data_IF_063658300304
#
_entry.id   IF_063658300304
#
_cell.length_a   1.000
_cell.length_b   1.000
_cell.length_c   1.000
_cell.angle_alpha   90.00
_cell.angle_beta   90.00
_cell.angle_gamma   90.00
#
_symmetry.space_group_name_H-M   'P 1'
#
loop_
_entity.id
_entity.type
_entity.pdbx_description
1 polymer ?
#
# COMPACT_ATOMS: atom_id res chain seq x y z
N UNK A 1 7.06 -19.09 -4.47
CA UNK A 1 5.88 -18.27 -3.58
C UNK A 1 6.76 -17.46 -2.44
N UNK A 2 6.69 -16.60 -2.67
CA UNK A 2 7.47 -15.30 -1.63
C UNK A 2 6.08 -14.81 -0.77
N UNK A 3 6.64 -14.86 0.79
CA UNK A 3 6.10 -14.85 2.03
C UNK A 3 6.70 -13.94 2.79
N UNK A 4 5.91 -12.54 3.39
CA UNK A 4 7.26 -11.47 4.21
C UNK A 4 6.28 -11.20 5.30
N UNK A 5 6.69 -11.73 6.73
CA UNK A 5 5.85 -11.17 7.87
C UNK A 5 6.24 -9.96 8.45
N UNK A 6 4.97 -8.85 8.40
CA UNK A 6 5.52 -7.98 9.04
C UNK A 6 5.67 -7.27 10.23
N UNK A 7 4.64 -8.37 11.35
CA UNK A 7 4.39 -8.34 12.40
C UNK A 7 3.82 -9.55 13.05
N UNK A 8 3.48 -9.81 13.99
CA UNK A 8 2.55 -10.94 14.61
C UNK A 8 1.31 -11.30 13.83
N UNK A 9 0.51 -10.57 13.29
CA UNK A 9 -0.54 -10.34 12.98
C UNK A 9 -0.49 -9.96 11.25
N UNK A 10 0.57 -9.46 10.88
CA UNK A 10 0.55 -9.20 9.57
C UNK A 10 1.00 -10.01 8.21
N UNK A 11 0.58 -10.55 7.39
CA UNK A 11 1.64 -10.95 6.60
C UNK A 11 1.37 -10.97 5.18
N UNK A 12 2.23 -10.68 3.92
CA UNK A 12 2.27 -10.51 2.32
C UNK A 12 2.54 -11.88 2.00
N UNK A 13 1.69 -12.46 1.11
CA UNK A 13 2.43 -13.40 0.22
C UNK A 13 2.17 -13.17 -1.29
N UNK A 14 3.20 -13.74 -2.01
CA UNK A 14 3.10 -13.39 -3.40
C UNK A 14 2.39 -14.80 -4.57
N UNK A 15 0.94 -14.44 -4.62
CA UNK A 15 0.10 -15.58 -4.97
C UNK A 15 -0.93 -15.42 -6.05
N UNK A 16 -0.33 -16.10 -7.35
CA UNK A 16 -0.41 -16.19 -8.84
C UNK A 16 -0.38 -14.66 -9.26
N UNK A 17 0.67 -13.90 -9.38
CA UNK A 17 1.26 -12.67 -9.37
C UNK A 17 0.36 -11.80 -9.07
N UNK A 18 -0.37 -11.82 -7.88
CA UNK A 18 -0.75 -10.95 -6.89
C UNK A 18 -0.44 -11.08 -5.51
N UNK A 19 -0.37 -9.52 -4.81
CA UNK A 19 0.07 -9.70 -3.27
C UNK A 19 -1.22 -9.65 -2.68
N UNK A 20 -0.86 -10.57 -1.63
CA UNK A 20 -2.38 -11.26 -0.98
C UNK A 20 -1.65 -10.77 0.48
N UNK A 21 -2.48 -9.43 1.07
CA UNK A 21 -2.53 -9.84 2.53
C UNK A 21 -2.93 -10.48 3.36
N UNK A 22 -2.59 -11.04 4.63
CA UNK A 22 -3.17 -11.69 5.74
C UNK A 22 -2.82 -11.25 7.01
N UNK A 23 -4.26 -11.16 7.99
CA UNK A 23 -4.44 -10.70 8.86
C UNK A 23 -4.78 -12.00 10.06
N UNK A 24 -4.07 -12.03 10.52
CA UNK A 24 -4.09 -13.32 11.82
C UNK A 24 -4.20 -14.65 10.80
N UNK A 25 -3.52 -14.70 9.66
CA UNK A 25 -3.82 -16.19 8.31
C UNK A 25 -4.78 -15.91 7.95
N UNK A 26 -5.84 -14.99 8.10
CA UNK A 26 -7.16 -14.85 7.50
C UNK A 26 -6.64 -14.21 6.57
N UNK A 27 -7.27 -14.23 5.00
CA UNK A 27 -6.71 -13.63 3.92
C UNK A 27 -7.96 -11.85 3.74
N UNK A 28 -6.79 -11.13 3.69
CA UNK A 28 -7.63 -9.92 3.56
C UNK A 28 -7.63 -9.23 2.90
N UNK A 29 -9.40 -9.14 2.05
CA UNK A 29 -10.14 -9.04 0.71
C UNK A 29 -10.45 -7.60 0.11
N UNK A 30 -10.38 -6.75 0.90
CA UNK A 30 -10.47 -4.97 0.90
C UNK A 30 -9.82 -4.86 0.33
N UNK A 31 -10.03 -4.65 -1.24
CA UNK A 31 -9.17 -4.26 -2.58
C UNK A 31 -9.55 -2.40 -2.14
N UNK A 32 -8.29 -1.67 -3.05
CA UNK A 32 -7.56 -1.90 -3.79
C UNK A 32 -6.23 -0.62 -3.02
N UNK A 33 -4.56 -1.04 -3.33
CA UNK A 33 -3.57 -0.73 -3.23
C UNK A 33 -3.64 0.68 -4.17
N UNK A 34 -3.76 1.82 -3.77
CA UNK A 34 -3.00 2.70 -4.65
C UNK A 34 -1.61 3.06 -4.69
N UNK A 35 -1.62 3.03 -6.27
CA UNK A 35 -0.15 3.01 -6.97
C UNK A 35 -0.48 4.49 -7.35
N UNK A 36 0.77 5.50 -6.96
CA UNK A 36 1.18 6.22 -7.50
C UNK A 36 2.06 6.14 -8.47
N UNK A 37 1.82 6.46 -9.87
CA UNK A 37 2.57 6.65 -10.58
C UNK A 37 3.03 7.75 -10.75
N UNK A 38 3.73 8.88 -10.02
CA UNK A 38 4.42 10.03 -10.73
C UNK A 38 5.49 10.24 -11.58
N UNK A 39 5.26 10.90 -12.50
CA UNK A 39 6.24 11.08 -13.82
C UNK A 39 7.41 11.87 -12.98
N UNK A 40 8.54 11.47 -13.10
CA UNK A 40 9.74 12.15 -12.73
C UNK A 40 9.87 13.65 -12.85
N UNK A 41 9.37 13.93 -14.07
CA UNK A 41 9.55 15.34 -14.28
C UNK A 41 8.43 16.14 -13.26
N UNK A 42 7.43 15.72 -12.73
CA UNK A 42 6.39 16.41 -11.72
C UNK A 42 6.81 16.31 -10.61
N UNK A 43 7.90 15.51 -10.46
CA UNK A 43 8.44 15.20 -8.76
C UNK A 43 8.63 16.31 -8.18
N UNK A 44 9.44 17.32 -9.08
CA UNK A 44 10.11 18.99 -8.05
C UNK A 44 8.57 19.95 -8.40
N UNK A 45 7.32 19.37 -8.79
CA UNK A 45 6.06 20.35 -8.90
C UNK A 45 5.34 20.01 -7.66
N UNK A 46 5.78 18.98 -6.79
CA UNK A 46 5.08 18.94 -5.23
C UNK A 46 5.78 19.68 -4.53
N UNK A 47 4.61 20.09 -4.10
CA UNK A 47 5.35 20.93 -2.32
C UNK A 47 5.42 20.23 -1.69
N UNK A 48 5.63 20.07 -0.11
CA UNK A 48 5.81 19.39 1.16
C UNK A 48 4.37 19.00 1.63
N UNK A 49 4.10 17.58 0.80
CA UNK A 49 3.21 16.59 1.46
C UNK A 49 2.78 16.21 2.64
N UNK A 50 1.66 16.09 3.06
CA UNK A 50 1.39 15.68 4.55
C UNK A 50 1.24 13.89 4.98
N UNK A 51 0.38 13.77 3.68
CA UNK A 51 -0.45 12.39 3.85
C UNK A 51 -0.44 11.80 2.11
N UNK A 52 -0.57 10.62 2.35
CA UNK A 52 -0.47 9.79 0.86
C UNK A 52 -2.14 10.12 0.66
N UNK A 53 -3.22 10.26 1.04
CA UNK A 53 -4.39 11.09 0.69
C UNK A 53 -4.57 12.45 0.08
N UNK A 54 -3.41 13.16 0.92
CA UNK A 54 -3.10 14.47 0.20
C UNK A 54 -2.41 14.31 -0.89
N UNK A 55 -1.54 13.58 -0.93
CA UNK A 55 -0.99 13.08 -2.47
C UNK A 55 -1.86 12.85 -3.51
N UNK A 56 -2.58 11.87 -3.27
CA UNK A 56 -3.69 10.99 -4.17
C UNK A 56 -4.95 12.19 -4.76
N UNK A 57 -5.34 12.87 -3.43
CA UNK A 57 -6.04 14.43 -4.21
C UNK A 57 -5.49 15.07 -4.75
N UNK A 58 -4.30 15.75 -4.89
CA UNK A 58 -3.33 16.59 -6.23
C UNK A 58 -2.86 15.86 -7.03
N UNK A 59 -2.92 14.43 -7.37
CA UNK A 59 -2.55 13.85 -8.37
C UNK A 59 -3.86 13.55 -9.39
N UNK A 60 -3.96 13.75 -10.22
CA UNK A 60 -5.02 13.15 -11.50
C UNK A 60 -5.06 11.97 -11.50
N UNK A 61 -6.87 11.67 -11.19
CA UNK A 61 -6.82 10.62 -10.62
C UNK A 61 -7.01 8.77 -11.89
N UNK A 62 -6.51 9.80 -13.19
CA UNK A 62 -5.80 9.11 -14.06
C UNK A 62 -4.62 8.60 -13.87
N UNK A 63 -3.68 8.81 -13.09
CA UNK A 63 -2.80 7.79 -12.31
C UNK A 63 -3.11 7.14 -11.06
N UNK A 64 -4.40 6.82 -10.87
CA UNK A 64 -4.88 5.89 -9.93
C UNK A 64 -4.68 4.63 -10.47
N UNK A 65 -4.02 3.41 -10.06
CA UNK A 65 -4.67 1.50 -10.67
C UNK A 65 -3.44 1.56 -11.37
N UNK A 66 -3.26 -0.37 -11.40
CA UNK A 66 -2.64 -1.31 -12.10
C UNK A 66 -2.61 -0.48 -13.76
N UNK A 67 -3.33 0.20 -14.35
CA UNK A 67 -3.85 0.65 -16.08
C UNK A 67 -3.71 1.44 -17.04
N UNK A 68 -2.89 2.71 -15.71
CA UNK A 68 -2.62 4.01 -16.39
C UNK A 68 -1.34 4.28 -16.09
N UNK A 69 -0.32 3.29 -15.65
CA UNK A 69 0.90 3.69 -15.94
C UNK A 69 1.40 3.38 -17.44
N UNK A 70 2.25 4.57 -17.95
CA UNK A 70 3.00 3.75 -19.00
C UNK A 70 4.17 2.68 -19.12
N UNK A 71 3.97 1.79 -17.65
CA UNK A 71 5.35 0.59 -17.56
C UNK A 71 4.08 -0.33 -16.77
N UNK A 72 4.37 -1.24 -17.31
CA UNK A 72 4.08 -2.72 -16.10
C UNK A 72 5.01 -2.88 -15.22
N UNK A 73 4.63 -2.82 -13.65
CA UNK A 73 5.50 -3.38 -12.93
C UNK A 73 5.44 -4.69 -12.44
N UNK A 74 6.90 -5.13 -12.78
CA UNK A 74 7.03 -6.71 -12.51
C UNK A 74 5.87 -7.17 -10.74
N UNK A 75 5.15 -8.57 -11.11
CA UNK A 75 4.45 -8.63 -9.66
C UNK A 75 5.55 -8.44 -8.25
N UNK A 76 6.79 -9.08 -8.32
CA UNK A 76 7.92 -9.19 -7.41
C UNK A 76 7.89 -8.09 -6.92
N UNK A 77 8.71 -7.30 -7.94
CA UNK A 77 8.97 -5.54 -7.40
C UNK A 77 7.80 -4.53 -6.91
N UNK A 78 6.19 -4.94 -7.63
CA UNK A 78 5.04 -4.61 -6.70
C UNK A 78 4.80 -4.86 -5.47
N UNK A 79 5.17 -6.32 -5.03
CA UNK A 79 5.38 -7.37 -3.94
C UNK A 79 6.66 -6.58 -2.83
N UNK A 80 7.23 -6.36 -3.19
CA UNK A 80 8.60 -5.95 -2.61
C UNK A 80 8.00 -4.29 -2.04
N UNK A 81 7.53 -3.39 -2.68
CA UNK A 81 6.63 -2.10 -2.52
C UNK A 81 5.79 -2.22 -1.34
N UNK A 82 4.87 -3.58 -1.61
CA UNK A 82 3.87 -3.24 -0.64
C UNK A 82 4.62 -3.78 1.05
N UNK A 83 5.26 -4.55 0.61
CA UNK A 83 6.02 -5.08 1.73
C UNK A 83 6.56 -4.11 2.41
N UNK A 84 7.72 -3.21 1.75
CA UNK A 84 8.15 -1.84 2.63
C UNK A 84 7.21 -1.17 3.15
N UNK A 85 5.79 -0.78 2.14
CA UNK A 85 4.85 0.30 3.13
C UNK A 85 4.60 -0.25 3.82
N UNK A 86 4.02 -1.35 4.07
CA UNK A 86 3.07 -2.01 5.59
C UNK A 86 4.49 -1.75 6.80
N UNK A 87 5.41 -2.42 6.29
CA UNK A 87 6.55 -2.40 7.31
C UNK A 87 6.53 -1.08 7.84
N UNK A 88 7.12 -0.03 6.93
CA UNK A 88 7.06 1.12 7.98
C UNK A 88 6.02 1.73 8.37
N UNK A 89 4.77 1.62 7.80
CA UNK A 89 3.67 1.82 8.41
C UNK A 89 3.29 1.38 10.32
N UNK A 90 3.84 -0.10 10.17
CA UNK A 90 3.78 -0.54 11.98
C UNK A 90 5.28 0.16 12.13
N UNK A 91 6.22 0.36 11.54
CA UNK A 91 7.15 0.85 12.42
C UNK A 91 7.39 2.32 13.16
N UNK A 92 6.50 2.97 12.42
CA UNK A 92 6.18 3.91 12.85
C UNK A 92 4.56 4.10 13.56
N UNK A 93 4.57 3.05 14.16
CA UNK A 93 3.15 3.29 15.37
C UNK A 93 1.61 3.14 14.60
N UNK A 94 1.50 2.93 13.40
CA UNK A 94 0.32 2.46 12.95
C UNK A 94 -0.17 4.34 12.09
N UNK A 95 0.98 4.87 11.58
CA UNK A 95 0.75 6.65 11.60
C UNK A 95 -0.20 6.25 9.85
N UNK A 96 -1.44 7.00 10.11
CA UNK A 96 -2.51 7.02 9.03
C UNK A 96 -2.23 7.59 7.61
N UNK A 97 -1.07 9.02 8.08
CA UNK A 97 -0.51 10.03 6.80
C UNK A 97 0.25 8.95 5.91
N UNK A 98 0.86 7.40 6.26
CA UNK A 98 1.97 6.91 5.70
C UNK A 98 0.90 6.01 4.71
N UNK A 99 -0.08 5.38 4.72
CA UNK A 99 -1.17 4.57 3.39
C UNK A 99 -2.12 6.06 3.36
N UNK A 100 -2.84 5.10 2.36
CA UNK A 100 -4.30 5.93 2.21
C UNK A 100 -5.21 5.53 2.98
N UNK A 101 -6.16 5.86 3.48
CA UNK A 101 -7.68 5.44 4.15
C UNK A 101 -7.57 4.76 4.09
N UNK A 102 -8.34 4.30 2.48
CA UNK A 102 -8.58 2.79 2.13
C UNK A 102 -7.50 1.42 2.40
N UNK A 103 -6.82 1.48 2.72
CA UNK A 103 -6.26 0.27 3.32
C UNK A 103 -5.76 0.77 4.84
N UNK A 104 -5.21 1.92 5.36
CA UNK A 104 -4.90 1.90 6.75
C UNK A 104 -6.30 1.92 7.89
N UNK A 105 -7.55 2.30 7.44
CA UNK A 105 -8.31 2.10 8.11
C UNK A 105 -9.09 1.04 8.42
N UNK A 106 -9.55 0.41 7.44
CA UNK A 106 -9.62 -0.90 7.16
C UNK A 106 -8.98 -2.15 7.99
N UNK A 107 -7.28 -1.83 7.65
CA UNK A 107 -6.07 -2.70 8.26
C UNK A 107 -6.24 -2.59 10.19
N UNK A 108 -6.47 -0.83 10.94
CA UNK A 108 -6.60 -0.64 12.15
C UNK A 108 -8.24 -1.34 12.75
N UNK A 109 -9.17 -1.64 11.70
CA UNK A 109 -10.82 -1.95 12.41
C UNK A 109 -10.61 -3.74 12.53
N UNK A 110 -9.66 -4.50 11.53
CA UNK A 110 -9.12 -5.79 12.05
C UNK A 110 -8.69 -5.91 13.11
N UNK A 111 -7.32 -4.90 13.01
CA UNK A 111 -6.16 -5.30 14.07
C UNK A 111 -6.59 -4.81 15.78
N UNK A 112 -7.60 -3.87 15.33
CA UNK A 112 -7.92 -4.12 17.16
C UNK A 112 -9.46 -4.98 17.15
N UNK A 113 -9.78 -5.46 16.52
CA UNK A 113 -10.83 -6.95 17.29
C UNK A 113 -9.64 -8.13 17.55
N UNK A 114 -8.43 -7.92 17.39
CA UNK A 114 -7.59 -8.68 17.90
C UNK A 114 -6.71 -8.82 19.20
N UNK A 115 -7.34 -7.11 19.48
CA UNK A 115 -6.60 -6.89 21.19
C UNK A 115 -5.45 -5.63 21.22
#
# INVERSE_FOLDING_TARGET
MKEFKVNRYITLKLERDETVIYIKQKRFDQCKFLLLNIPIDKISSFGEINSIDEAAEELDRSLEGRGTGLFKIPPEVEFWGHCSNLQVWVEMDYDTRLLHRNIAFPLLRELTQLG
#
